data_IF_338697663797
#
_entry.id   IF_338697663797
#
_cell.length_a   1.000
_cell.length_b   1.000
_cell.length_c   1.000
_cell.angle_alpha   90.00
_cell.angle_beta   90.00
_cell.angle_gamma   90.00
#
_symmetry.space_group_name_H-M   'P 1'
#
loop_
_entity.id
_entity.type
_entity.pdbx_description
1 polymer ?
#
# COMPACT_ATOMS: atom_id res chain seq x y z
N UNK A 1 -15.52 30.88 0.75
CA UNK A 1 -14.96 29.57 0.84
C UNK A 1 -14.75 29.17 2.16
N UNK A 2 -15.85 28.63 2.76
CA UNK A 2 -15.86 28.50 4.67
C UNK A 2 -15.89 27.57 5.49
N UNK A 3 -15.63 26.35 4.90
CA UNK A 3 -15.84 24.58 5.41
C UNK A 3 -15.16 23.87 5.39
N UNK A 4 -13.75 23.69 4.57
CA UNK A 4 -13.51 22.59 4.53
C UNK A 4 -11.83 22.61 5.43
N UNK A 5 -11.48 21.72 6.13
CA UNK A 5 -10.23 21.74 6.80
C UNK A 5 -9.39 20.96 6.14
N UNK A 6 -9.27 19.85 5.30
CA UNK A 6 -8.16 19.40 4.65
C UNK A 6 -7.11 19.42 3.96
N UNK A 7 -6.19 18.46 3.87
CA UNK A 7 -5.00 19.37 2.98
C UNK A 7 -5.34 19.82 2.04
N UNK A 8 -6.03 19.59 0.81
CA UNK A 8 -6.63 20.16 -0.36
C UNK A 8 -8.05 21.41 -0.24
N UNK A 9 -7.94 21.70 1.34
CA UNK A 9 -9.50 23.11 1.26
C UNK A 9 -8.60 23.92 0.47
N UNK A 10 -7.56 24.80 -0.06
CA UNK A 10 -6.98 25.81 -0.70
C UNK A 10 -7.46 24.97 -2.31
N UNK A 11 -7.10 23.92 -2.41
CA UNK A 11 -7.72 23.96 -3.92
C UNK A 11 -9.01 23.22 -3.44
N UNK A 12 -10.46 23.98 -3.37
CA UNK A 12 -11.54 23.29 -3.28
C UNK A 12 -11.47 21.57 -2.90
N UNK A 13 -10.82 21.19 -2.35
CA UNK A 13 -10.69 19.40 -1.67
C UNK A 13 -10.55 18.46 -2.74
N UNK A 14 -9.80 18.73 -3.83
CA UNK A 14 -10.05 18.09 -4.93
C UNK A 14 -9.24 16.65 -4.88
N UNK A 15 -9.34 15.30 -4.35
CA UNK A 15 -8.38 14.57 -4.45
C UNK A 15 -7.61 13.74 -5.39
N UNK A 16 -8.15 14.48 -6.65
CA UNK A 16 -7.53 14.18 -8.06
C UNK A 16 -7.74 12.57 -8.54
N UNK A 17 -6.53 11.84 -9.66
CA UNK A 17 -7.36 10.76 -9.92
C UNK A 17 -6.52 9.73 -8.90
N UNK A 18 -7.93 8.97 -8.25
CA UNK A 18 -7.62 8.11 -7.04
C UNK A 18 -7.62 6.35 -7.87
N UNK A 19 -6.92 5.51 -7.25
CA UNK A 19 -7.19 4.24 -7.59
C UNK A 19 -8.17 3.57 -6.78
N UNK A 20 -8.94 2.61 -7.01
CA UNK A 20 -9.10 1.63 -5.98
C UNK A 20 -8.19 0.62 -4.61
N UNK A 21 -8.34 0.80 -3.75
CA UNK A 21 -7.48 0.52 -2.57
C UNK A 21 -6.53 1.33 -1.92
N UNK A 22 -6.09 2.79 -3.06
CA UNK A 22 -5.63 3.62 -2.27
C UNK A 22 -6.21 4.67 -1.66
N UNK A 23 -7.73 3.94 -1.43
CA UNK A 23 -9.02 4.73 -0.20
C UNK A 23 -8.90 4.21 0.84
N UNK A 24 -9.21 4.73 2.28
CA UNK A 24 -8.96 4.11 3.37
C UNK A 24 -10.79 3.34 3.29
N UNK A 25 -10.27 2.22 3.60
CA UNK A 25 -11.79 1.52 3.80
C UNK A 25 -13.16 2.04 3.79
N UNK A 26 -13.37 3.31 4.82
CA UNK A 26 -14.69 3.76 5.12
C UNK A 26 -15.00 4.89 4.06
N UNK A 27 -14.09 5.65 3.08
CA UNK A 27 -14.33 6.68 2.09
C UNK A 27 -14.42 5.47 0.99
N UNK A 28 -13.72 4.55 0.48
CA UNK A 28 -13.87 3.40 -0.49
C UNK A 28 -15.54 2.96 -0.39
N UNK A 29 -15.99 2.50 0.72
CA UNK A 29 -17.57 1.94 0.85
C UNK A 29 -18.43 3.39 0.41
N UNK A 30 -18.02 4.48 0.93
CA UNK A 30 -19.34 5.49 0.90
C UNK A 30 -18.99 5.91 -0.44
N UNK A 31 -17.84 5.35 -1.52
CA UNK A 31 -18.25 5.98 -2.97
C UNK A 31 -18.28 5.29 -3.91
N UNK A 32 -18.28 3.59 -3.07
CA UNK A 32 -18.01 2.81 -4.57
C UNK A 32 -19.54 2.56 -4.96
N UNK A 33 -20.62 3.47 -4.85
CA UNK A 33 -22.00 3.47 -5.35
C UNK A 33 -21.99 4.75 -5.79
N UNK A 34 -21.20 5.89 -6.13
CA UNK A 34 -21.09 6.69 -6.80
C UNK A 34 -21.26 6.57 -7.93
N UNK A 35 -21.93 7.78 -8.46
CA UNK A 35 -22.20 7.85 -10.07
C UNK A 35 -21.37 9.23 -9.63
N UNK A 36 -20.80 9.65 -11.39
CA UNK A 36 -20.03 11.13 -11.51
C UNK A 36 -21.63 11.98 -11.27
N UNK A 37 -21.14 13.25 -10.40
CA UNK A 37 -22.23 14.27 -9.92
C UNK A 37 -22.71 13.64 -8.28
N UNK A 38 -22.64 12.82 -7.93
CA UNK A 38 -22.78 12.30 -7.00
C UNK A 38 -22.39 12.15 -5.37
N UNK A 39 -22.94 12.86 -4.86
CA UNK A 39 -22.13 13.23 -3.12
C UNK A 39 -22.80 11.80 -2.37
N UNK A 40 -21.68 11.56 -1.22
CA UNK A 40 -21.58 10.63 -0.35
C UNK A 40 -22.60 11.05 0.80
N UNK A 41 -23.01 9.99 1.63
CA UNK A 41 -23.63 10.24 2.66
C UNK A 41 -22.37 10.90 3.99
N UNK A 42 -22.66 11.31 4.78
CA UNK A 42 -21.49 11.63 5.95
C UNK A 42 -20.44 10.60 6.17
N UNK A 43 -19.50 10.86 6.35
CA UNK A 43 -18.06 9.56 6.89
C UNK A 43 -17.80 10.13 8.05
N UNK A 44 -18.11 9.71 8.76
CA UNK A 44 -17.04 9.61 10.20
C UNK A 44 -15.86 9.06 10.44
N UNK A 45 -14.84 9.89 10.41
CA UNK A 45 -12.90 9.42 10.40
C UNK A 45 -12.94 9.65 11.91
N UNK A 46 -11.47 9.41 12.54
CA UNK A 46 -10.57 9.84 13.58
C UNK A 46 -10.33 11.89 13.33
N UNK A 47 -10.48 11.73 12.02
CA UNK A 47 -9.64 13.17 11.34
C UNK A 47 -11.23 14.22 11.12
N UNK A 48 -11.97 13.47 11.85
CA UNK A 48 -13.22 14.42 11.47
C UNK A 48 -14.26 13.98 10.41
N UNK A 49 -15.24 14.95 9.97
CA UNK A 49 -16.15 14.68 9.30
C UNK A 49 -16.11 15.26 7.73
N UNK A 50 -16.56 13.94 6.86
CA UNK A 50 -15.64 14.38 5.60
C UNK A 50 -17.17 13.92 4.51
N UNK A 51 -17.10 14.67 3.74
CA UNK A 51 -18.51 14.68 2.26
C UNK A 51 -17.42 14.60 1.02
N UNK A 52 -17.77 13.83 0.38
CA UNK A 52 -16.91 13.65 -1.11
C UNK A 52 -18.28 13.21 -2.55
N UNK A 53 -17.90 14.51 -3.09
CA UNK A 53 -18.22 13.91 -4.53
C UNK A 53 -17.80 13.19 -5.35
N UNK A 54 -18.06 12.37 -6.12
CA UNK A 54 -17.56 11.78 -7.39
C UNK A 54 -17.27 13.11 -8.64
N UNK A 55 -16.59 13.39 -9.21
CA UNK A 55 -16.57 14.27 -9.98
C UNK A 55 -16.15 13.49 -11.34
N UNK A 56 -16.01 11.91 -11.27
CA UNK A 56 -15.45 11.40 -12.58
C UNK A 56 -15.35 9.72 -11.96
N UNK A 57 -15.63 8.84 -12.88
CA UNK A 57 -15.39 7.25 -12.51
C UNK A 57 -15.01 6.30 -13.56
N UNK A 58 -14.08 6.45 -13.78
CA UNK A 58 -13.38 5.33 -14.98
C UNK A 58 -13.57 4.02 -14.65
N UNK A 59 -14.11 3.05 -15.45
CA UNK A 59 -14.56 1.53 -15.25
C UNK A 59 -12.72 0.89 -15.29
N UNK A 60 -12.86 -0.10 -14.20
CA UNK A 60 -11.90 -0.74 -14.33
C UNK A 60 -11.23 -1.63 -15.70
N UNK A 61 -10.35 -0.74 -16.06
CA UNK A 61 -9.58 -1.36 -17.03
C UNK A 61 -8.83 -2.19 -16.80
N UNK A 62 -8.86 -3.89 -17.31
CA UNK A 62 -7.83 -5.04 -16.97
C UNK A 62 -7.15 -4.86 -18.60
N UNK A 63 -5.92 -5.52 -18.31
CA UNK A 63 -4.84 -5.49 -19.46
C UNK A 63 -5.49 -7.01 -19.72
N UNK A 64 -5.55 -7.24 -20.63
CA UNK A 64 -5.60 -8.70 -21.19
C UNK A 64 -4.26 -10.08 -20.51
N UNK A 65 -4.92 -11.12 -20.29
CA UNK A 65 -3.87 -11.84 -20.03
C UNK A 65 -2.29 -12.47 -20.63
N UNK A 66 -2.51 -12.35 -21.86
CA UNK A 66 -1.77 -12.22 -23.00
C UNK A 66 -0.18 -10.85 -22.92
N UNK A 67 -1.13 -9.92 -22.42
CA UNK A 67 -0.16 -8.54 -22.71
C UNK A 67 0.70 -8.31 -21.52
N UNK A 68 0.28 -9.18 -20.20
CA UNK A 68 0.86 -9.16 -19.24
C UNK A 68 1.67 -10.84 -18.71
N UNK A 69 1.38 -11.40 -18.98
CA UNK A 69 2.02 -13.00 -19.11
C UNK A 69 2.98 -13.04 -18.57
N UNK A 70 3.96 -12.48 -19.45
CA UNK A 70 5.74 -12.50 -19.20
C UNK A 70 5.94 -11.70 -17.98
N UNK A 71 5.44 -10.33 -17.42
CA UNK A 71 5.60 -9.16 -16.16
C UNK A 71 5.07 -10.38 -15.54
N UNK A 72 4.29 -11.31 -15.31
CA UNK A 72 2.96 -12.19 -13.87
C UNK A 72 4.21 -13.35 -14.24
N UNK A 73 4.56 -13.89 -14.72
CA UNK A 73 5.15 -15.31 -15.06
C UNK A 73 6.84 -14.76 -14.23
N UNK A 74 7.36 -13.44 -14.50
CA UNK A 74 8.66 -13.01 -13.54
C UNK A 74 8.44 -12.61 -12.63
N UNK A 75 7.08 -12.10 -11.94
CA UNK A 75 6.92 -11.94 -10.30
C UNK A 75 6.53 -13.31 -10.04
N UNK A 76 5.83 -13.95 -10.42
CA UNK A 76 5.64 -15.38 -9.92
C UNK A 76 7.37 -16.01 -9.47
N UNK A 77 7.87 -16.27 -10.53
CA UNK A 77 9.61 -17.05 -10.78
C UNK A 77 10.15 -15.95 -9.27
N UNK A 78 10.05 -14.73 -9.46
CA UNK A 78 11.18 -14.06 -8.58
C UNK A 78 10.81 -14.01 -6.61
N UNK A 79 9.29 -14.25 -6.83
CA UNK A 79 8.69 -14.60 -5.84
C UNK A 79 8.81 -16.15 -5.27
N UNK A 80 8.78 -17.35 -6.15
CA UNK A 80 9.12 -18.44 -5.71
C UNK A 80 10.64 -18.65 -5.89
N UNK A 81 11.07 -17.63 -6.54
CA UNK A 81 12.75 -18.39 -5.83
C UNK A 81 13.13 -17.74 -4.61
N UNK A 82 13.08 -16.81 -4.31
CA UNK A 82 12.95 -15.97 -3.08
C UNK A 82 12.54 -17.00 -1.82
N UNK A 83 11.46 -17.60 -1.92
CA UNK A 83 10.91 -18.35 -0.82
C UNK A 83 11.84 -19.91 -1.07
N UNK A 84 12.05 -20.34 -1.80
CA UNK A 84 13.31 -21.44 -2.19
C UNK A 84 14.46 -21.60 -1.83
N UNK A 85 14.86 -20.08 -1.84
CA UNK A 85 16.68 -19.71 -1.37
C UNK A 85 15.80 -19.53 -0.04
N UNK A 86 15.25 -19.04 1.10
CA UNK A 86 15.38 -19.12 2.07
C UNK A 86 15.05 -20.33 2.51
N UNK A 87 14.33 -20.91 2.23
CA UNK A 87 14.01 -22.83 2.89
C UNK A 87 15.37 -23.48 2.84
N UNK A 88 15.92 -23.16 1.54
CA UNK A 88 17.24 -24.07 1.49
C UNK A 88 18.48 -23.29 1.99
N UNK A 89 18.67 -22.00 2.17
CA UNK A 89 19.37 -21.36 3.60
C UNK A 89 19.93 -21.77 5.01
N UNK A 90 17.87 -22.06 5.09
CA UNK A 90 17.31 -22.66 6.87
C UNK A 90 17.97 -24.01 6.64
N UNK A 91 18.01 -24.82 5.45
CA UNK A 91 18.18 -26.44 5.50
C UNK A 91 19.78 -26.44 5.79
N UNK A 92 20.40 -25.16 4.89
CA UNK A 92 22.02 -25.29 4.92
C UNK A 92 22.58 -25.03 6.32
N UNK A 93 21.85 -24.27 6.82
CA UNK A 93 22.30 -23.65 8.72
C UNK A 93 21.80 -24.74 9.57
N UNK A 94 20.68 -25.63 9.21
CA UNK A 94 20.52 -26.84 9.90
C UNK A 94 21.50 -27.59 9.92
N UNK A 95 21.61 -28.34 8.68
CA UNK A 95 23.08 -29.05 8.58
C UNK A 95 24.66 -28.35 9.03
N UNK A 96 24.35 -27.39 9.06
CA UNK A 96 25.77 -26.79 9.38
C UNK A 96 26.51 -26.69 10.98
N UNK A 97 27.48 -26.63 11.62
CA UNK A 97 28.24 -26.01 12.83
C UNK A 97 28.52 -24.86 12.78
N UNK A 98 27.61 -23.90 13.48
CA UNK A 98 27.64 -22.69 13.34
C UNK A 98 28.18 -21.95 14.51
N UNK A 99 29.56 -21.49 14.63
CA UNK A 99 29.67 -20.76 15.82
C UNK A 99 29.94 -19.04 15.45
N UNK A 100 29.19 -18.31 16.14
CA UNK A 100 29.24 -16.75 16.45
C UNK A 100 30.03 -16.46 17.39
N UNK A 101 31.00 -15.80 17.00
CA UNK A 101 32.09 -15.28 18.11
C UNK A 101 31.86 -13.85 17.81
N UNK A 102 31.49 -13.38 18.85
CA UNK A 102 31.09 -11.89 18.75
C UNK A 102 32.57 -10.63 19.74
N UNK A 103 33.64 -10.28 19.48
CA UNK A 103 34.44 -9.51 20.11
C UNK A 103 34.19 -8.46 20.59
N UNK A 104 33.97 -8.39 21.94
CA UNK A 104 33.71 -6.84 22.76
C UNK A 104 34.95 -6.43 22.81
N UNK A 105 35.16 -5.16 22.06
CA UNK A 105 35.96 -4.46 22.63
C UNK A 105 35.78 -3.90 24.19
N UNK A 106 36.27 -4.34 25.05
CA UNK A 106 35.71 -3.60 26.37
C UNK A 106 36.66 -2.52 26.45
N UNK A 107 35.94 -1.42 25.99
CA UNK A 107 36.98 0.55 26.24
C UNK A 107 37.38 0.70 27.97
N UNK A 108 38.29 0.65 27.67
CA UNK A 108 39.00 1.04 28.95
C UNK A 108 38.94 2.54 29.26
N UNK A 109 37.91 3.20 29.86
CA UNK A 109 37.94 4.56 30.11
C UNK A 109 39.45 4.84 31.08
N UNK A 110 40.60 5.35 30.52
CA UNK A 110 41.96 6.05 31.35
C UNK A 110 41.35 7.24 31.02
N UNK A 111 40.37 7.50 32.30
CA UNK A 111 41.00 9.13 33.10
C UNK A 111 40.73 9.35 34.37
#
# INVERSE_FOLDING_TARGET
MRYSDGANALQGGRLGLVRHGELIPTIEQAVAHLVPGGISDIIESPEGIQIIRMDDRKPKQFRQFEEVRREVQELVYQRKSEDMYQSWLVELKNKAYIEIKFQHETSTAHR
#
